data_IF_529198098226
#
_entry.id   IF_529198098226
#
_cell.length_a   1.000
_cell.length_b   1.000
_cell.length_c   1.000
_cell.angle_alpha   90.00
_cell.angle_beta   90.00
_cell.angle_gamma   90.00
#
_symmetry.space_group_name_H-M   'P 1'
#
loop_
_entity.id
_entity.type
_entity.pdbx_description
1 polymer ?
#
# COMPACT_ATOMS: atom_id res chain seq x y z
N UNK A 1 -17.95 52.38 70.43
CA UNK A 1 -18.76 52.65 69.12
C UNK A 1 -17.35 51.85 68.35
N UNK A 2 -18.14 50.66 68.01
CA UNK A 2 -16.85 49.91 67.53
C UNK A 2 -17.18 49.51 65.49
N UNK A 3 -16.35 50.65 65.12
CA UNK A 3 -16.21 50.85 63.54
C UNK A 3 -16.46 49.90 62.66
N UNK A 4 -17.12 49.37 61.96
CA UNK A 4 -17.70 48.24 61.26
C UNK A 4 -16.63 47.89 60.37
N UNK A 5 -15.99 46.65 60.40
CA UNK A 5 -15.76 45.31 59.06
C UNK A 5 -16.79 45.80 58.07
N UNK A 6 -16.12 46.07 56.84
CA UNK A 6 -17.14 45.76 55.93
C UNK A 6 -15.66 44.99 54.95
N UNK A 7 -16.61 44.01 54.81
CA UNK A 7 -15.88 42.38 53.36
C UNK A 7 -15.60 43.20 52.38
N UNK A 8 -14.60 42.53 51.46
CA UNK A 8 -14.26 43.18 49.77
C UNK A 8 -14.81 42.78 48.91
N UNK A 9 -15.72 43.53 48.23
CA UNK A 9 -16.51 43.28 46.72
C UNK A 9 -16.14 41.33 46.11
N UNK A 10 -17.40 41.13 45.95
CA UNK A 10 -17.33 40.10 45.19
C UNK A 10 -16.58 40.26 43.92
N UNK A 11 -15.63 38.98 43.35
CA UNK A 11 -15.53 39.31 42.51
C UNK A 11 -16.32 38.76 41.24
N UNK A 12 -16.28 39.72 39.78
CA UNK A 12 -17.19 39.39 38.59
C UNK A 12 -17.13 38.04 38.38
N UNK A 13 -17.98 37.24 37.49
CA UNK A 13 -18.25 35.87 37.33
C UNK A 13 -17.54 35.91 36.13
N UNK A 14 -16.65 34.77 36.12
CA UNK A 14 -15.84 34.04 35.03
C UNK A 14 -17.05 33.90 33.68
N UNK A 15 -16.90 34.70 32.71
CA UNK A 15 -17.20 34.27 31.85
C UNK A 15 -17.18 32.67 31.28
N UNK A 16 -17.81 31.75 31.61
CA UNK A 16 -17.93 30.74 30.31
C UNK A 16 -17.72 30.85 29.37
N UNK A 17 -16.35 30.53 28.46
CA UNK A 17 -16.26 30.75 27.05
C UNK A 17 -17.21 29.52 26.33
N UNK A 18 -18.12 30.24 25.31
CA UNK A 18 -18.97 28.78 25.30
C UNK A 18 -18.29 27.47 24.19
N UNK A 19 -18.22 26.40 24.57
CA UNK A 19 -17.68 25.42 23.39
C UNK A 19 -17.42 25.73 22.39
N UNK A 20 -16.68 25.49 21.67
CA UNK A 20 -16.36 25.64 20.12
C UNK A 20 -17.74 24.72 19.06
N UNK A 21 -18.30 25.41 18.65
CA UNK A 21 -19.30 24.99 17.99
C UNK A 21 -19.02 23.67 17.28
N UNK A 22 -19.74 22.19 16.98
CA UNK A 22 -19.55 21.48 16.12
C UNK A 22 -18.95 21.56 14.87
N UNK A 23 -18.31 20.97 13.75
CA UNK A 23 -17.40 21.67 12.54
C UNK A 23 -19.42 21.14 11.66
N UNK A 24 -19.12 21.94 11.10
CA UNK A 24 -20.65 21.47 10.25
C UNK A 24 -20.72 20.61 9.07
N UNK A 25 -21.30 20.07 8.90
CA UNK A 25 -21.13 18.82 7.50
C UNK A 25 -20.91 18.96 6.17
N UNK A 26 -19.40 18.59 5.58
CA UNK A 26 -19.48 19.23 4.11
C UNK A 26 -20.47 18.83 3.21
N UNK A 27 -20.55 19.65 2.39
CA UNK A 27 -21.29 20.05 1.03
C UNK A 27 -20.97 18.89 0.56
N UNK A 28 -22.39 18.29 -0.01
CA UNK A 28 -21.77 17.42 -1.28
C UNK A 28 -21.48 17.77 -2.15
N UNK A 29 -20.00 17.19 -2.41
CA UNK A 29 -19.55 17.62 -3.81
C UNK A 29 -20.03 16.54 -4.76
N UNK A 30 -20.24 17.47 -6.18
CA UNK A 30 -20.71 16.20 -7.21
C UNK A 30 -19.46 15.33 -7.85
N UNK A 31 -19.85 14.14 -7.42
CA UNK A 31 -19.10 12.92 -7.79
C UNK A 31 -17.80 13.38 -9.20
N UNK A 32 -16.72 13.24 -9.23
CA UNK A 32 -15.80 12.82 -10.14
C UNK A 32 -16.49 12.42 -11.40
N UNK A 33 -15.93 12.13 -12.68
CA UNK A 33 -16.71 11.65 -13.71
C UNK A 33 -15.54 10.80 -13.89
N UNK A 34 -15.86 9.50 -13.45
CA UNK A 34 -14.92 8.91 -13.92
C UNK A 34 -14.71 8.29 -15.86
N UNK A 35 -13.44 8.84 -16.15
CA UNK A 35 -12.96 8.01 -17.77
C UNK A 35 -13.30 6.67 -18.09
N UNK A 36 -13.91 6.67 -18.99
CA UNK A 36 -14.16 5.05 -20.00
C UNK A 36 -13.23 4.29 -19.63
N UNK A 37 -13.14 2.74 -19.35
CA UNK A 37 -11.79 2.04 -19.03
C UNK A 37 -11.58 1.39 -20.55
N UNK A 38 -10.00 1.74 -20.86
CA UNK A 38 -9.59 1.03 -21.58
C UNK A 38 -9.43 -0.64 -21.26
N UNK A 39 -9.69 -1.15 -21.80
CA UNK A 39 -9.43 -2.66 -21.89
C UNK A 39 -8.63 -3.51 -21.42
N UNK A 40 -7.86 -3.84 -19.91
CA UNK A 40 -7.25 -4.21 -19.65
C UNK A 40 -6.91 -4.27 -17.69
N UNK A 41 -7.84 -3.10 -17.24
CA UNK A 41 -7.79 -2.56 -15.93
C UNK A 41 -8.53 -3.60 -14.79
N UNK A 42 -8.16 -5.03 -14.68
CA UNK A 42 -8.54 -4.81 -13.86
C UNK A 42 -9.21 -3.86 -12.63
N UNK A 43 -10.54 -3.72 -12.33
CA UNK A 43 -10.84 -2.80 -11.40
C UNK A 43 -10.80 -3.22 -10.34
N UNK A 44 -9.60 -2.22 -9.04
CA UNK A 44 -9.01 -2.82 -7.89
C UNK A 44 -10.08 -3.43 -7.45
N UNK A 45 -10.54 -4.92 -7.13
CA UNK A 45 -11.19 -5.83 -6.42
C UNK A 45 -10.45 -6.20 -4.93
N UNK A 46 -11.65 -6.80 -4.54
CA UNK A 46 -11.63 -7.54 -3.14
C UNK A 46 -11.33 -8.83 -2.92
N UNK A 47 -11.81 -9.68 -4.24
CA UNK A 47 -11.66 -10.94 -4.82
C UNK A 47 -10.30 -11.43 -5.21
N UNK A 48 -9.72 -12.68 -3.81
CA UNK A 48 -8.26 -12.95 -4.60
C UNK A 48 -8.43 -14.51 -5.56
N UNK A 49 -8.27 -14.23 -6.39
CA UNK A 49 -8.25 -15.27 -6.88
C UNK A 49 -6.81 -16.86 -6.33
N UNK A 50 -7.42 -18.48 -6.48
CA UNK A 50 -7.10 -19.52 -5.40
C UNK A 50 -6.37 -20.03 -6.42
N UNK A 51 -5.66 -20.28 -7.00
CA UNK A 51 -4.87 -20.58 -7.92
C UNK A 51 -4.28 -22.25 -7.33
N UNK A 52 -4.72 -23.28 -7.81
CA UNK A 52 -4.40 -24.89 -7.32
C UNK A 52 -2.70 -24.84 -7.49
N UNK A 53 -1.91 -25.47 -6.43
CA UNK A 53 -0.66 -25.65 -6.83
C UNK A 53 0.26 -26.03 -5.36
N UNK A 54 1.55 -26.48 -5.59
CA UNK A 54 2.13 -26.49 -3.90
C UNK A 54 2.88 -25.28 -4.22
N UNK A 55 3.59 -24.91 -5.11
CA UNK A 55 3.61 -23.24 -5.98
C UNK A 55 2.59 -22.02 -4.82
N UNK A 56 1.83 -22.11 -5.31
CA UNK A 56 0.71 -21.17 -5.15
C UNK A 56 0.08 -21.45 -3.05
N UNK A 57 0.17 -22.81 -2.36
CA UNK A 57 -0.42 -23.14 -1.35
C UNK A 57 0.50 -21.79 -0.34
N UNK A 58 2.00 -21.67 -0.47
CA UNK A 58 2.57 -20.45 0.20
C UNK A 58 1.96 -19.41 -0.25
N UNK A 59 1.91 -19.17 -1.49
CA UNK A 59 1.15 -17.58 -1.27
C UNK A 59 -0.40 -17.25 -0.90
N UNK A 60 -1.33 -18.60 -1.17
CA UNK A 60 -2.66 -18.59 -0.64
C UNK A 60 -2.79 -18.41 0.46
N UNK A 61 -2.19 -18.71 1.28
CA UNK A 61 -2.31 -19.17 2.94
C UNK A 61 -2.33 -17.27 3.08
N UNK A 62 -1.68 -16.67 2.46
CA UNK A 62 -1.69 -14.84 2.60
C UNK A 62 -2.94 -14.08 2.27
N UNK A 63 -3.96 -14.67 1.43
CA UNK A 63 -5.66 -13.68 1.09
C UNK A 63 -6.08 -13.15 2.10
N UNK A 64 -6.06 -13.34 3.74
CA UNK A 64 -6.49 -12.19 4.44
C UNK A 64 -6.02 -11.65 4.71
N UNK A 65 -4.95 -11.98 4.60
CA UNK A 65 -4.01 -10.70 5.03
C UNK A 65 -3.46 -9.72 4.21
N UNK A 66 -3.55 -9.91 2.72
CA UNK A 66 -3.90 -9.29 1.76
C UNK A 66 -4.87 -8.66 1.65
N UNK A 67 -6.31 -9.13 1.70
CA UNK A 67 -7.55 -8.05 1.96
C UNK A 67 -7.37 -7.42 2.96
N UNK A 68 -7.24 -7.71 4.08
CA UNK A 68 -7.25 -6.80 5.46
C UNK A 68 -6.29 -5.72 5.05
N UNK A 69 -4.99 -5.60 4.93
CA UNK A 69 -4.20 -4.67 4.56
C UNK A 69 -3.93 -4.09 3.47
N UNK A 70 -4.88 -4.15 2.62
CA UNK A 70 -5.32 -3.47 1.45
C UNK A 70 -6.07 -2.54 1.90
N UNK A 71 -7.59 -3.21 2.70
CA UNK A 71 -8.11 -1.74 3.49
C UNK A 71 -7.29 -1.10 3.93
N UNK A 72 -6.59 -1.64 4.72
CA UNK A 72 -5.68 -0.29 5.45
C UNK A 72 -4.93 0.87 4.68
N UNK A 73 -4.19 0.00 3.53
CA UNK A 73 -3.30 0.74 2.57
C UNK A 73 -4.55 2.02 1.93
N UNK A 74 -6.19 1.25 1.20
CA UNK A 74 -6.96 2.08 0.46
C UNK A 74 -7.02 3.32 1.94
N UNK A 75 -7.26 2.99 2.96
CA UNK A 75 -7.94 4.05 3.83
C UNK A 75 -6.67 5.19 3.91
N UNK A 76 -5.08 4.85 3.83
CA UNK A 76 -4.43 6.16 4.00
C UNK A 76 -3.84 6.62 2.85
N UNK A 77 -4.23 6.15 1.62
CA UNK A 77 -4.09 6.53 0.03
C UNK A 77 -5.53 7.18 -0.53
N UNK A 78 -5.90 6.34 -0.10
CA UNK A 78 -6.92 6.58 -1.43
C UNK A 78 -6.81 5.62 -2.63
N UNK A 79 -6.05 4.35 -2.69
CA UNK A 79 -5.84 3.65 -3.74
C UNK A 79 -6.32 2.20 -3.03
N UNK A 80 -7.02 1.59 -4.37
CA UNK A 80 -7.43 0.47 -4.22
C UNK A 80 -6.56 -0.61 -5.03
N UNK A 81 -5.49 -1.06 -4.69
CA UNK A 81 -4.18 -2.10 -4.90
C UNK A 81 -5.27 -3.53 -5.54
N UNK A 82 -5.09 -3.60 -7.03
CA UNK A 82 -5.31 -4.95 -7.17
C UNK A 82 -4.99 -6.16 -6.71
N UNK A 83 -5.74 -7.05 -5.99
CA UNK A 83 -4.85 -7.94 -4.92
C UNK A 83 -4.40 -9.43 -5.70
N UNK A 84 -5.28 -9.94 -7.37
CA UNK A 84 -4.29 -10.24 -8.17
C UNK A 84 -2.80 -10.13 -8.43
N UNK A 85 -2.72 -8.73 -8.81
CA UNK A 85 -1.60 -8.24 -9.41
C UNK A 85 -0.75 -8.11 -7.41
N UNK A 86 -1.19 -7.96 -6.31
CA UNK A 86 -0.13 -7.44 -5.08
C UNK A 86 -0.07 -9.37 -5.18
N UNK A 87 -0.38 -10.38 -5.44
CA UNK A 87 -0.62 -11.97 -5.03
C UNK A 87 0.65 -12.25 -6.16
N UNK A 88 0.44 -11.86 -7.57
CA UNK A 88 1.56 -12.23 -8.00
C UNK A 88 2.67 -11.36 -8.23
N UNK A 89 2.94 -10.28 -7.57
CA UNK A 89 3.88 -9.50 -6.90
C UNK A 89 4.77 -10.27 -6.00
N UNK A 90 3.76 -11.16 -4.73
CA UNK A 90 4.11 -12.08 -3.63
C UNK A 90 4.92 -13.17 -4.03
N UNK A 91 4.00 -13.86 -5.25
CA UNK A 91 4.82 -15.22 -6.01
C UNK A 91 6.39 -14.88 -6.53
N UNK A 92 6.47 -13.97 -7.27
CA UNK A 92 7.91 -13.59 -8.11
C UNK A 92 8.84 -13.01 -6.84
N UNK A 93 8.86 -12.30 -5.88
CA UNK A 93 9.64 -11.89 -4.85
C UNK A 93 9.67 -12.66 -3.94
N UNK A 94 9.34 -13.36 -3.33
CA UNK A 94 9.20 -14.29 -2.26
C UNK A 94 8.76 -15.99 -2.54
N UNK A 95 7.56 -16.32 -3.56
CA UNK A 95 6.81 -17.49 -3.52
C UNK A 95 5.92 -17.54 -2.23
N UNK A 96 5.45 -16.46 -1.54
CA UNK A 96 5.34 -16.55 -0.27
C UNK A 96 5.78 -17.01 0.66
N UNK A 97 6.83 -17.46 1.21
CA UNK A 97 7.66 -17.96 2.08
C UNK A 97 8.47 -16.43 2.49
N UNK A 98 8.30 -16.02 3.65
CA UNK A 98 9.18 -15.44 4.66
C UNK A 98 10.60 -15.85 4.94
N UNK A 99 11.52 -14.73 4.37
CA UNK A 99 13.12 -15.26 4.09
C UNK A 99 13.94 -14.66 4.74
N UNK A 100 15.49 -14.70 4.75
CA UNK A 100 16.25 -13.58 5.57
C UNK A 100 16.16 -12.79 4.26
N UNK A 101 16.38 -11.15 4.98
CA UNK A 101 17.09 -10.46 3.99
C UNK A 101 18.20 -10.33 2.55
N UNK A 102 17.84 -9.75 1.66
CA UNK A 102 18.73 -10.40 0.37
C UNK A 102 19.25 -8.75 0.28
N UNK A 103 20.93 -8.36 0.36
CA UNK A 103 21.18 -7.73 0.11
C UNK A 103 21.66 -7.46 -1.20
N UNK A 104 21.02 -5.93 -1.44
CA UNK A 104 21.27 -5.29 -3.05
C UNK A 104 22.04 -4.05 -2.68
N UNK A 105 22.08 -3.55 -3.89
CA UNK A 105 23.06 -1.66 -3.76
C UNK A 105 22.57 -1.12 -3.34
N UNK A 106 20.94 -0.65 -3.31
CA UNK A 106 19.92 -0.10 -2.75
C UNK A 106 19.73 -0.25 -1.63
N UNK A 107 20.10 -1.37 -0.65
CA UNK A 107 19.95 -1.72 0.79
C UNK A 107 19.45 -3.41 0.80
N UNK A 108 18.98 -4.33 2.22
CA UNK A 108 18.50 -5.43 2.42
C UNK A 108 16.97 -5.12 2.12
N UNK A 109 16.72 -5.61 0.85
CA UNK A 109 15.09 -6.36 0.44
C UNK A 109 14.63 -7.22 1.75
N UNK A 110 13.51 -6.70 1.81
CA UNK A 110 12.79 -7.65 3.50
C UNK A 110 11.88 -8.24 2.82
N UNK A 111 11.43 -9.14 3.08
CA UNK A 111 9.90 -10.14 3.18
C UNK A 111 8.99 -10.12 2.26
N UNK A 112 7.80 -10.99 2.55
CA UNK A 112 7.22 -11.46 1.08
C UNK A 112 7.01 -10.79 -0.25
N UNK A 113 7.44 -9.39 -0.19
CA UNK A 113 7.45 -8.28 -1.20
C UNK A 113 8.93 -7.80 -2.08
N UNK A 114 9.61 -8.16 -0.84
CA UNK A 114 11.14 -7.63 -0.44
C UNK A 114 11.24 -6.10 -1.47
N UNK A 115 10.41 -5.32 -0.57
CA UNK A 115 11.21 -3.82 -0.57
C UNK A 115 11.96 -3.64 0.64
N UNK A 116 12.68 -2.45 -0.09
CA UNK A 116 13.51 -2.00 1.13
C UNK A 116 13.25 -0.84 1.60
N UNK A 117 13.67 -0.71 2.87
CA UNK A 117 13.35 0.13 3.97
C UNK A 117 13.19 1.50 3.82
N UNK A 118 14.44 2.27 2.34
CA UNK A 118 14.68 3.02 1.96
C UNK A 118 13.53 3.22 0.70
N UNK A 119 12.55 2.53 0.35
CA UNK A 119 11.38 2.13 -0.81
C UNK A 119 10.67 2.96 -0.20
N UNK A 120 9.98 3.97 -1.70
CA UNK A 120 9.17 4.76 -1.80
C UNK A 120 8.27 5.37 -0.49
N UNK A 121 7.61 4.50 0.27
CA UNK A 121 6.66 4.35 1.42
C UNK A 121 7.70 4.59 2.84
N UNK A 122 8.63 4.85 2.74
CA UNK A 122 9.96 5.01 4.00
C UNK A 122 8.58 3.75 5.07
N UNK A 123 9.66 2.51 5.35
CA UNK A 123 9.07 1.57 6.40
C UNK A 123 10.27 1.13 7.81
N UNK A 124 9.35 0.79 8.63
CA UNK A 124 9.56 0.46 10.09
C UNK A 124 10.68 -0.54 9.66
N UNK A 125 12.06 -1.03 9.63
CA UNK A 125 13.07 -2.16 9.24
C UNK A 125 12.97 -3.17 9.96
N UNK A 126 12.57 -2.90 11.44
CA UNK A 126 12.44 -3.94 11.93
C UNK A 126 11.20 -4.97 11.79
N UNK A 127 10.02 -3.98 11.82
CA UNK A 127 8.81 -5.01 11.21
C UNK A 127 8.65 -5.58 10.02
N UNK A 128 9.71 -4.86 9.33
CA UNK A 128 9.84 -5.45 7.90
C UNK A 128 10.53 -6.79 8.04
N UNK A 129 11.54 -6.56 8.32
CA UNK A 129 12.59 -7.87 8.82
C UNK A 129 11.61 -9.17 9.59
N UNK A 130 10.19 -8.78 10.43
CA UNK A 130 9.74 -10.27 11.30
C UNK A 130 8.27 -9.97 11.47
N UNK A 131 8.00 -9.30 10.64
CA UNK A 131 6.34 -9.12 11.07
C UNK A 131 5.60 -9.56 9.46
N UNK A 132 4.98 -10.39 8.99
CA UNK A 132 4.68 -10.81 7.73
C UNK A 132 2.92 -9.80 7.11
N UNK A 133 2.70 -9.46 8.35
CA UNK A 133 1.46 -8.58 7.73
C UNK A 133 2.21 -7.42 7.82
N UNK A 134 3.05 -6.97 8.27
CA UNK A 134 3.54 -5.59 8.13
C UNK A 134 4.08 -5.51 6.53
N UNK A 135 4.98 -6.72 6.37
CA UNK A 135 5.54 -6.97 4.74
C UNK A 135 4.55 -6.80 3.59
N UNK A 136 2.90 -7.38 3.94
CA UNK A 136 2.43 -7.84 2.97
C UNK A 136 1.59 -5.94 3.17
N UNK A 137 1.24 -5.27 3.96
CA UNK A 137 1.00 -3.71 4.17
C UNK A 137 2.12 -2.90 3.40
N UNK A 138 3.51 -2.80 3.87
CA UNK A 138 4.78 -2.50 3.01
C UNK A 138 4.81 -2.84 1.40
N UNK A 139 4.05 -4.32 0.89
CA UNK A 139 4.38 -4.21 -0.15
C UNK A 139 3.20 -3.06 -1.26
N UNK A 140 2.26 -3.31 -0.27
CA UNK A 140 0.67 -3.05 -0.91
C UNK A 140 0.78 -1.65 -0.92
N UNK A 141 1.46 -0.56 0.26
CA UNK A 141 1.71 0.83 0.30
C UNK A 141 2.36 1.19 -0.68
N UNK A 142 3.89 0.52 -1.35
CA UNK A 142 4.78 0.53 -2.22
C UNK A 142 3.98 0.47 -3.47
N UNK A 143 3.09 -0.13 -3.58
CA UNK A 143 2.23 -0.11 -5.08
C UNK A 143 1.23 1.10 -5.37
N UNK A 144 0.65 1.45 -4.31
CA UNK A 144 -0.18 2.50 -3.73
C UNK A 144 0.52 3.68 -4.19
N UNK A 145 1.38 3.90 -3.32
CA UNK A 145 1.81 5.49 -4.04
C UNK A 145 2.64 5.49 -5.11
N UNK A 146 3.22 4.08 -5.90
CA UNK A 146 3.27 4.57 -7.77
C UNK A 146 2.86 4.24 -8.17
N UNK A 147 1.46 3.76 -8.22
CA UNK A 147 0.29 4.22 -8.98
C UNK A 147 0.04 5.74 -8.46
N UNK A 148 0.13 6.61 -7.68
CA UNK A 148 -0.30 8.06 -7.44
C UNK A 148 0.92 8.60 -7.77
N UNK A 149 1.86 8.10 -8.16
CA UNK A 149 2.92 9.42 -8.68
C UNK A 149 2.62 9.86 -9.87
N UNK A 150 2.42 11.05 -10.31
CA UNK A 150 2.19 12.27 -11.41
C UNK A 150 3.23 11.46 -12.30
N UNK A 151 4.08 10.77 -12.09
CA UNK A 151 5.49 10.31 -13.27
C UNK A 151 4.88 9.14 -13.85
N UNK A 152 3.93 8.17 -13.01
CA UNK A 152 3.14 7.07 -13.82
C UNK A 152 2.43 7.43 -15.18
N UNK A 153 2.77 7.46 -16.25
CA UNK A 153 1.42 7.61 -17.46
C UNK A 153 0.78 5.87 -17.79
N UNK A 154 1.44 5.09 -17.27
CA UNK A 154 1.16 3.94 -17.81
C UNK A 154 0.36 2.64 -16.25
N UNK A 155 -0.61 3.98 -15.25
CA UNK A 155 -1.23 2.98 -14.32
C UNK A 155 -0.98 2.17 -13.06
N UNK A 156 -1.18 1.27 -13.41
CA UNK A 156 -0.57 -0.04 -12.42
C UNK A 156 0.33 -0.83 -13.14
N UNK A 157 0.65 -0.82 -14.45
CA UNK A 157 1.61 -1.46 -15.32
C UNK A 157 2.81 -1.01 -15.04
N UNK A 158 3.12 0.84 -14.86
CA UNK A 158 3.91 1.52 -14.43
C UNK A 158 4.36 1.73 -13.14
N UNK A 159 3.55 1.03 -12.52
CA UNK A 159 3.36 1.42 -10.73
C UNK A 159 4.41 -0.23 -10.54
N UNK A 160 3.93 -1.12 -11.52
CA UNK A 160 4.75 -2.96 -11.11
C UNK A 160 5.88 -2.63 -11.61
N UNK A 161 6.33 -1.96 -12.95
CA UNK A 161 7.34 -1.59 -13.44
C UNK A 161 8.70 -1.14 -12.88
N UNK A 162 8.13 0.16 -11.75
CA UNK A 162 9.11 0.97 -10.71
C UNK A 162 9.29 0.66 -9.60
N UNK A 163 7.82 -0.44 -9.21
CA UNK A 163 8.28 -1.68 -8.36
C UNK A 163 9.51 -2.43 -8.25
N UNK A 164 9.98 -3.11 -9.50
CA UNK A 164 10.73 -3.88 -9.95
C UNK A 164 12.63 -2.85 -9.90
N UNK A 165 11.77 -2.04 -10.81
CA UNK A 165 12.57 -0.88 -11.42
C UNK A 165 13.81 0.05 -10.91
N UNK A 166 12.89 0.62 -10.15
CA UNK A 166 12.60 2.19 -10.02
C UNK A 166 12.36 2.97 -10.89
N UNK A 167 11.90 2.80 -12.06
CA UNK A 167 11.63 3.45 -13.02
C UNK A 167 10.14 3.11 -14.19
N UNK A 168 9.30 4.08 -14.32
CA UNK A 168 8.26 3.75 -15.08
C UNK A 168 8.50 3.46 -16.41
N UNK A 169 9.29 4.05 -17.02
CA UNK A 169 9.74 4.10 -18.36
C UNK A 169 10.71 2.53 -18.46
N UNK A 170 10.38 1.71 -19.39
CA UNK A 170 11.27 0.47 -19.60
C UNK A 170 12.91 1.52 -20.18
N UNK A 171 13.78 0.91 -19.35
CA UNK A 171 15.06 1.29 -18.73
C UNK A 171 15.68 -0.19 -19.39
N UNK A 172 15.19 -1.21 -20.05
CA UNK A 172 16.36 -2.53 -20.43
C UNK A 172 16.83 -2.92 -18.99
N UNK A 173 16.63 -2.58 -17.97
CA UNK A 173 17.44 -2.91 -16.62
C UNK A 173 17.05 -4.79 -16.13
N UNK A 174 18.80 -5.17 -15.79
CA UNK A 174 18.05 -6.34 -14.91
C UNK A 174 18.56 -6.48 -13.11
N UNK A 175 18.01 -7.08 -12.24
CA UNK A 175 18.34 -7.21 -11.46
C UNK A 175 19.65 -7.74 -11.10
N UNK A 176 20.42 -7.11 -10.55
CA UNK A 176 21.63 -7.44 -10.27
C UNK A 176 22.17 -8.40 -9.44
N UNK A 177 21.41 -9.02 -8.44
CA UNK A 177 21.46 -10.45 -8.23
C UNK A 177 21.57 -11.48 -8.77
N UNK A 178 19.72 -12.06 -9.25
CA UNK A 178 19.99 -12.95 -10.18
C UNK A 178 19.75 -12.90 -11.68
N UNK A 179 19.71 -11.92 -12.27
CA UNK A 179 20.05 -11.34 -13.95
C UNK A 179 18.66 -11.10 -14.41
N UNK A 180 17.45 -11.43 -13.37
CA UNK A 180 16.09 -10.75 -14.26
C UNK A 180 15.44 -9.56 -14.74
N UNK A 181 15.57 -10.01 -16.05
CA UNK A 181 15.20 -8.41 -16.90
C UNK A 181 14.21 -7.91 -16.43
N UNK A 182 13.91 -6.55 -16.57
CA UNK A 182 12.63 -5.95 -16.55
C UNK A 182 11.43 -6.74 -17.79
N UNK A 183 11.61 -7.35 -18.42
CA UNK A 183 11.03 -7.83 -19.53
C UNK A 183 10.46 -9.59 -18.75
N UNK A 184 11.79 -10.37 -18.57
CA UNK A 184 11.23 -11.17 -17.80
C UNK A 184 10.13 -11.20 -16.37
N UNK A 185 10.28 -9.92 -15.70
CA UNK A 185 9.43 -9.73 -14.31
C UNK A 185 7.91 -9.49 -15.12
N UNK A 186 7.82 -8.34 -16.24
CA UNK A 186 6.69 -7.92 -16.66
C UNK A 186 5.97 -9.27 -17.32
N UNK A 187 6.27 -10.24 -18.12
CA UNK A 187 6.50 -11.64 -18.74
C UNK A 187 5.97 -12.39 -17.78
N UNK A 188 6.20 -12.48 -16.16
CA UNK A 188 6.07 -13.43 -15.08
C UNK A 188 5.03 -13.14 -14.59
N UNK A 189 5.06 -11.38 -14.35
CA UNK A 189 3.60 -11.12 -13.28
C UNK A 189 2.39 -10.98 -14.58
N UNK A 190 2.38 -10.86 -15.59
CA UNK A 190 1.16 -11.39 -16.32
C UNK A 190 0.74 -12.80 -16.53
N UNK A 191 1.74 -13.93 -16.40
CA UNK A 191 1.60 -15.19 -16.71
C UNK A 191 1.13 -15.64 -15.01
N UNK A 192 1.31 -14.62 -14.26
CA UNK A 192 0.71 -15.63 -13.11
C UNK A 192 -0.44 -14.40 -12.62
N UNK A 193 -0.73 -13.48 -13.00
CA UNK A 193 -2.10 -12.49 -13.02
C UNK A 193 -2.86 -13.77 -13.64
N UNK A 194 -2.41 -14.02 -15.31
CA UNK A 194 -3.55 -14.96 -15.83
C UNK A 194 -3.66 -16.61 -15.30
N UNK A 195 -3.21 -16.95 -14.15
CA UNK A 195 -3.05 -17.79 -13.35
C UNK A 195 -3.76 -17.77 -12.51
N UNK A 196 -4.09 -16.56 -11.39
CA UNK A 196 -4.66 -15.91 -10.55
C UNK A 196 -6.32 -15.76 -11.07
N UNK A 197 -6.44 -14.86 -12.48
CA UNK A 197 -7.57 -14.82 -13.00
C UNK A 197 -8.24 -16.19 -13.58
N UNK A 198 -7.50 -16.56 -13.83
CA UNK A 198 -8.45 -18.47 -14.05
C UNK A 198 -9.03 -19.10 -12.98
N UNK A 199 -8.92 -18.83 -11.82
CA UNK A 199 -9.19 -19.45 -10.46
C UNK A 199 -9.82 -19.17 -10.08
N UNK A 200 -10.51 -17.63 -10.30
CA UNK A 200 -11.51 -16.93 -9.80
C UNK A 200 -13.07 -16.79 -11.09
#
# INVERSE_FOLDING_TARGET
AGDGFSPPAPRPPVELNPAPAAPAAPATQPAPSTPAPVSGEAAGGTAVGDPAGAEWADVNRWDEALVREQQVVYQETGVMVPLDRAKAHMMIESGGITGPAVNNVNGDSLGLFQVTSNSYGTYDRERLATDPEYQIYAGLKELALRYQDSNNPDGWDGASRAFFTGSYVDVGRADTTNGTTQAEYEKALDAYMAQIDAAG
#
